data_IF_349372839943
#
_entry.id   IF_349372839943
#
_cell.length_a   1.000
_cell.length_b   1.000
_cell.length_c   1.000
_cell.angle_alpha   90.00
_cell.angle_beta   90.00
_cell.angle_gamma   90.00
#
_symmetry.space_group_name_H-M   'P 1'
#
loop_
_entity.id
_entity.type
_entity.pdbx_description
1 polymer ?
#
# COMPACT_ATOMS: atom_id res chain seq x y z
N UNK A 1 -4.84 14.97 8.71
CA UNK A 1 -3.63 14.48 9.70
C UNK A 1 -3.63 12.91 9.53
N UNK A 2 -3.30 11.96 8.37
CA UNK A 2 -3.25 10.71 8.79
C UNK A 2 -2.84 9.81 8.08
N UNK A 3 -1.68 10.38 7.32
CA UNK A 3 0.04 9.59 6.95
C UNK A 3 0.88 10.51 7.66
N UNK A 4 1.34 9.65 8.80
CA UNK A 4 3.21 10.38 9.38
C UNK A 4 4.42 10.23 8.47
N UNK A 5 4.21 9.41 7.61
CA UNK A 5 5.32 9.28 6.67
C UNK A 5 4.94 8.79 5.46
N UNK A 6 5.93 9.30 4.51
CA UNK A 6 5.72 8.36 3.24
C UNK A 6 7.73 8.07 2.86
N UNK A 7 7.70 6.81 1.96
CA UNK A 7 9.01 6.10 1.81
C UNK A 7 8.48 5.47 0.28
N UNK A 8 9.50 5.94 -0.59
CA UNK A 8 9.47 5.86 -2.21
C UNK A 8 9.90 4.41 -1.87
N UNK A 9 8.86 3.42 -3.22
CA UNK A 9 8.91 1.92 -2.76
C UNK A 9 8.48 1.10 -3.91
N UNK A 10 8.62 0.12 -4.46
CA UNK A 10 8.05 0.01 -5.68
C UNK A 10 7.27 -1.34 -5.29
N UNK A 11 6.05 -1.86 -6.25
CA UNK A 11 5.43 -2.79 -5.95
C UNK A 11 5.50 -3.77 -7.22
N UNK A 12 5.34 -4.97 -7.04
CA UNK A 12 5.57 -5.91 -8.37
C UNK A 12 4.38 -6.29 -8.95
N UNK A 13 3.74 -6.16 -10.44
CA UNK A 13 2.52 -6.45 -11.00
C UNK A 13 3.06 -7.38 -11.87
N UNK A 14 1.55 -7.91 -12.32
CA UNK A 14 1.95 -8.93 -13.45
C UNK A 14 0.29 -9.22 -13.95
N UNK A 15 0.71 -9.83 -15.27
CA UNK A 15 -0.82 -10.28 -16.08
C UNK A 15 -1.21 -11.93 -15.26
N UNK A 16 -2.38 -11.93 -15.82
CA UNK A 16 -2.59 -13.64 -14.99
C UNK A 16 -1.66 -14.46 -15.42
N UNK A 17 -1.66 -15.63 -14.99
CA UNK A 17 -0.77 -16.57 -14.77
C UNK A 17 0.53 -15.84 -14.13
N UNK A 18 0.94 -15.01 -13.72
CA UNK A 18 1.70 -14.25 -13.14
C UNK A 18 2.84 -14.00 -14.57
N UNK A 19 2.06 -13.64 -15.60
CA UNK A 19 3.11 -13.29 -17.07
C UNK A 19 3.38 -11.87 -16.92
N UNK A 20 4.25 -11.47 -17.63
CA UNK A 20 4.88 -10.20 -17.86
C UNK A 20 5.24 -9.09 -16.56
N UNK A 21 5.75 -9.57 -15.47
CA UNK A 21 6.12 -9.45 -13.77
C UNK A 21 6.69 -8.10 -14.13
N UNK A 22 6.18 -6.91 -13.73
CA UNK A 22 7.14 -5.78 -13.58
C UNK A 22 6.97 -5.56 -12.64
N UNK A 23 8.33 -4.55 -12.01
CA UNK A 23 8.32 -3.58 -10.70
C UNK A 23 7.52 -1.89 -11.57
N UNK A 24 7.07 -1.49 -10.42
CA UNK A 24 6.29 -0.01 -10.43
C UNK A 24 6.33 0.68 -9.41
N UNK A 25 6.15 1.93 -9.72
CA UNK A 25 7.08 2.90 -8.42
C UNK A 25 5.60 2.83 -7.95
N UNK A 26 6.27 3.33 -6.29
CA UNK A 26 4.92 3.09 -5.25
C UNK A 26 5.57 4.23 -4.33
N UNK A 27 4.62 4.00 -3.34
CA UNK A 27 4.67 4.78 -2.02
C UNK A 27 4.67 3.86 -0.88
N UNK A 28 5.46 3.70 0.09
CA UNK A 28 5.02 3.14 1.70
C UNK A 28 4.54 4.24 2.21
N UNK A 29 3.02 4.20 3.02
CA UNK A 29 2.79 5.01 3.88
C UNK A 29 2.91 4.53 5.24
N UNK A 30 3.38 5.10 6.28
CA UNK A 30 2.79 4.84 7.49
C UNK A 30 1.68 5.83 8.21
N UNK A 31 1.08 5.15 8.28
CA UNK A 31 -0.35 6.34 8.93
C UNK A 31 0.13 6.79 10.39
N UNK A 32 -0.54 7.83 10.95
CA UNK A 32 -0.41 8.52 12.51
C UNK A 32 -1.32 7.64 13.24
N UNK A 33 -1.30 7.60 14.64
CA UNK A 33 -2.28 7.11 15.11
C UNK A 33 -3.98 7.97 15.65
N UNK A 34 -3.61 8.70 14.74
CA UNK A 34 -4.79 9.69 14.78
C UNK A 34 -5.55 9.32 13.13
N UNK A 35 -4.97 8.79 12.25
CA UNK A 35 -5.54 8.04 11.09
C UNK A 35 -6.91 7.51 11.56
N UNK A 36 -7.69 7.82 10.56
CA UNK A 36 -9.20 7.27 11.03
C UNK A 36 -9.46 6.13 10.34
N UNK A 37 -10.27 5.05 11.63
CA UNK A 37 -9.94 3.57 11.61
C UNK A 37 -11.11 3.00 10.38
N UNK A 38 -11.90 4.20 9.89
CA UNK A 38 -13.10 4.27 8.92
C UNK A 38 -12.12 3.89 7.05
N UNK A 39 -11.05 4.65 7.07
CA UNK A 39 -10.32 4.82 6.03
C UNK A 39 -8.91 3.71 5.99
N UNK A 40 -8.50 3.35 7.49
CA UNK A 40 -7.36 2.65 6.94
C UNK A 40 -7.31 1.24 7.61
N UNK A 41 -9.27 0.77 8.29
CA UNK A 41 -8.94 -0.47 8.60
C UNK A 41 -8.65 -0.79 10.16
N UNK A 42 -7.57 0.18 10.58
CA UNK A 42 -7.07 -0.18 11.81
C UNK A 42 -5.33 -0.50 11.34
N UNK A 43 -5.09 -0.17 10.04
CA UNK A 43 -3.35 -0.86 9.28
C UNK A 43 -2.51 0.63 9.96
N UNK A 44 -1.59 0.50 10.20
CA UNK A 44 -0.61 1.39 10.64
C UNK A 44 0.54 1.47 9.27
N UNK A 45 0.29 0.67 8.41
CA UNK A 45 1.21 0.87 7.11
C UNK A 45 0.51 0.47 5.93
N UNK A 46 0.34 1.01 5.17
CA UNK A 46 -0.47 1.01 3.96
C UNK A 46 0.49 1.00 2.74
N UNK A 47 0.67 0.29 1.29
CA UNK A 47 1.47 0.77 0.15
C UNK A 47 0.43 0.92 -0.90
N UNK A 48 0.60 2.46 -1.76
CA UNK A 48 0.16 3.03 -2.87
C UNK A 48 1.17 2.66 -4.03
N UNK A 49 0.60 2.05 -5.20
CA UNK A 49 0.99 2.03 -6.27
C UNK A 49 -0.20 3.02 -7.40
N UNK A 50 0.75 3.65 -8.43
CA UNK A 50 -0.39 3.76 -9.54
C UNK A 50 0.29 3.21 -10.50
N UNK A 51 -0.46 2.14 -10.95
CA UNK A 51 -0.33 1.54 -12.03
C UNK A 51 -0.67 2.53 -13.68
N UNK A 52 0.09 2.82 -14.14
CA UNK A 52 -0.11 3.60 -15.06
C UNK A 52 -1.33 3.30 -15.80
N UNK A 53 -1.95 4.31 -16.86
CA UNK A 53 -3.39 3.78 -17.47
C UNK A 53 -4.35 2.59 -17.23
N UNK A 54 -4.54 2.58 -15.56
CA UNK A 54 -5.08 1.36 -15.01
C UNK A 54 -5.72 1.89 -14.16
N UNK A 55 -5.09 1.60 -12.93
CA UNK A 55 -6.02 2.33 -11.24
C UNK A 55 -4.51 2.29 -10.27
N UNK A 56 -5.16 3.40 -9.12
CA UNK A 56 -4.56 3.35 -8.10
C UNK A 56 -4.95 2.45 -7.11
N UNK A 57 -4.35 1.79 -6.35
CA UNK A 57 -4.50 0.87 -5.14
C UNK A 57 -3.79 1.65 -3.98
N UNK A 58 -4.85 0.95 -3.17
CA UNK A 58 -3.68 1.43 -1.88
C UNK A 58 -4.36 0.13 -1.33
N UNK A 59 -2.78 -0.14 -0.50
CA UNK A 59 -3.28 -1.81 0.31
C UNK A 59 -2.77 -1.67 1.58
N UNK A 60 -3.56 -2.50 2.32
CA UNK A 60 -3.78 -1.44 3.78
C UNK A 60 -3.17 -3.64 4.55
N UNK A 61 -2.36 -2.75 5.23
CA UNK A 61 -1.42 -3.79 5.86
C UNK A 61 -1.39 -3.95 7.59
N UNK A 62 -2.50 -5.11 8.08
CA UNK A 62 -2.15 -5.04 9.63
C UNK A 62 -1.83 -5.49 9.84
N UNK A 63 -1.03 -5.43 11.07
CA UNK A 63 -0.18 -6.82 12.07
C UNK A 63 -1.16 -7.60 12.52
N UNK A 64 -0.28 -8.63 12.17
CA UNK A 64 -1.00 -9.86 12.82
C UNK A 64 -0.03 -10.01 13.90
N UNK A 65 -0.52 -10.65 15.50
CA UNK A 65 0.09 -11.39 16.00
C UNK A 65 -0.01 -12.72 15.86
N UNK A 66 1.21 -12.99 16.18
CA UNK A 66 1.64 -14.83 16.29
C UNK A 66 1.46 -14.74 17.54
N UNK A 67 0.86 -15.65 18.09
CA UNK A 67 0.90 -16.14 19.50
C UNK A 67 2.42 -17.14 19.66
#
# INVERSE_FOLDING_TARGET
>A
MGVAARYPGRGRIADSNFSNAKWVDGELLVFSPAASPLVTGGARVGFVWSVPNDRRFLILLNRVQLA
#
